data_IF_252386763606
#
_entry.id   IF_252386763606
#
_cell.length_a   1.000
_cell.length_b   1.000
_cell.length_c   1.000
_cell.angle_alpha   90.00
_cell.angle_beta   90.00
_cell.angle_gamma   90.00
#
_symmetry.space_group_name_H-M   'P 1'
#
loop_
_entity.id
_entity.type
_entity.pdbx_description
1 polymer ?
#
# COMPACT_ATOMS: atom_id res chain seq x y z
N UNK A 1 -23.29 -33.19 29.20
CA UNK A 1 -21.28 -33.34 29.44
C UNK A 1 -20.51 -33.14 28.25
N UNK A 2 -21.38 -33.49 26.95
CA UNK A 2 -20.42 -33.71 25.77
C UNK A 2 -20.14 -31.75 25.04
N UNK A 3 -21.72 -31.28 25.57
CA UNK A 3 -21.60 -30.30 24.84
C UNK A 3 -20.83 -28.83 25.12
N UNK A 4 -20.60 -28.78 26.40
CA UNK A 4 -20.09 -27.94 27.08
C UNK A 4 -18.58 -27.54 26.66
N UNK A 5 -17.88 -29.13 26.67
CA UNK A 5 -16.58 -29.18 26.20
C UNK A 5 -15.89 -28.24 24.87
N UNK A 6 -17.02 -28.63 24.10
CA UNK A 6 -17.28 -28.66 22.90
C UNK A 6 -17.03 -27.30 22.01
N UNK A 7 -18.09 -26.06 22.62
CA UNK A 7 -18.10 -24.83 22.89
C UNK A 7 -16.91 -24.16 23.41
N UNK A 8 -16.34 -24.59 24.81
CA UNK A 8 -15.01 -24.03 25.10
C UNK A 8 -14.16 -24.31 24.15
N UNK A 9 -13.91 -25.34 23.43
CA UNK A 9 -12.82 -25.26 22.31
C UNK A 9 -12.73 -24.31 21.57
N UNK A 10 -13.91 -24.73 21.18
CA UNK A 10 -14.36 -23.55 19.89
C UNK A 10 -14.02 -22.05 20.24
N UNK A 11 -14.53 -21.19 21.50
CA UNK A 11 -14.44 -20.06 22.07
C UNK A 11 -12.78 -19.95 21.85
N UNK A 12 -12.08 -21.10 22.76
CA UNK A 12 -10.70 -20.76 22.61
C UNK A 12 -9.94 -20.45 21.51
N UNK A 13 -10.57 -21.35 20.60
CA UNK A 13 -9.66 -21.36 19.41
C UNK A 13 -9.92 -20.16 18.58
N UNK A 14 -11.29 -19.74 18.79
CA UNK A 14 -11.35 -17.83 18.31
C UNK A 14 -11.00 -17.30 18.86
N UNK A 15 -10.60 -16.91 20.54
CA UNK A 15 -10.08 -16.40 20.61
C UNK A 15 -8.56 -16.00 20.39
N UNK A 16 -8.03 -17.16 20.46
CA UNK A 16 -6.93 -16.69 19.91
C UNK A 16 -6.35 -16.87 18.63
N UNK A 17 -6.67 -16.97 17.49
CA UNK A 17 -6.79 -16.50 16.43
C UNK A 17 -7.39 -15.25 16.19
N UNK A 18 -8.46 -14.12 16.66
CA UNK A 18 -8.41 -12.89 16.55
C UNK A 18 -7.71 -12.01 17.57
N UNK A 19 -7.22 -12.60 18.20
CA UNK A 19 -5.80 -11.84 19.56
C UNK A 19 -4.79 -11.79 18.87
N UNK A 20 -4.49 -13.01 18.25
CA UNK A 20 -3.04 -12.71 17.47
C UNK A 20 -2.64 -12.26 16.86
N UNK A 21 -1.63 -11.35 16.38
CA UNK A 21 -1.11 -10.69 15.21
C UNK A 21 -0.79 -11.74 13.77
N UNK A 22 -0.09 -12.61 14.75
CA UNK A 22 0.39 -14.08 14.02
C UNK A 22 -0.78 -14.64 13.14
N UNK A 23 -1.87 -14.47 13.36
CA UNK A 23 -2.88 -14.74 12.68
C UNK A 23 -3.12 -13.69 11.59
N UNK A 24 -2.92 -13.30 10.37
CA UNK A 24 -2.75 -12.45 9.40
C UNK A 24 -4.54 -12.86 8.91
N UNK A 25 -5.02 -11.81 8.86
CA UNK A 25 -6.25 -11.55 8.07
C UNK A 25 -6.55 -11.45 6.62
N UNK A 26 -6.14 -12.86 6.18
CA UNK A 26 -5.50 -12.79 4.55
C UNK A 26 -6.68 -12.46 3.50
N UNK A 27 -7.64 -13.47 3.40
CA UNK A 27 -8.41 -13.02 2.27
C UNK A 27 -10.26 -13.09 3.57
N UNK A 28 -10.75 -11.97 2.58
CA UNK A 28 -11.99 -12.42 2.30
C UNK A 28 -13.04 -13.14 1.51
N UNK A 29 -14.16 -13.34 2.19
CA UNK A 29 -15.39 -14.53 1.27
C UNK A 29 -16.61 -13.49 1.64
N UNK A 30 -16.85 -13.22 0.41
CA UNK A 30 -18.47 -12.36 0.67
C UNK A 30 -19.36 -13.26 0.63
N UNK A 31 -19.22 -14.53 -0.39
CA UNK A 31 -20.00 -15.61 -0.02
C UNK A 31 -20.36 -16.21 1.14
N UNK A 32 -19.55 -16.10 2.21
CA UNK A 32 -19.85 -16.66 3.28
C UNK A 32 -19.91 -15.82 4.72
N UNK A 33 -19.45 -14.93 4.04
CA UNK A 33 -18.96 -13.27 5.21
C UNK A 33 -18.31 -13.83 6.63
N UNK A 34 -16.76 -14.32 5.60
CA UNK A 34 -16.35 -14.93 6.21
C UNK A 34 -14.58 -14.35 6.16
N UNK A 35 -13.88 -14.40 7.15
CA UNK A 35 -12.24 -14.20 7.03
C UNK A 35 -11.82 -15.49 7.47
N UNK A 36 -10.40 -15.84 5.86
CA UNK A 36 -9.79 -16.68 6.24
C UNK A 36 -8.95 -15.94 6.94
N UNK A 37 -8.23 -16.84 7.81
CA UNK A 37 -6.97 -16.24 8.65
C UNK A 37 -5.40 -17.16 8.50
N UNK A 38 -3.91 -17.55 8.07
CA UNK A 38 -2.90 -17.92 7.85
C UNK A 38 -2.09 -16.88 8.76
N UNK A 39 -1.71 -18.20 9.04
CA UNK A 39 -0.59 -17.84 10.18
C UNK A 39 0.86 -17.41 9.35
N UNK A 40 1.23 -16.66 9.98
CA UNK A 40 2.42 -15.62 9.75
C UNK A 40 2.94 -14.82 10.28
N UNK A 41 3.66 -15.38 11.38
CA UNK A 41 4.89 -14.96 12.44
C UNK A 41 5.59 -13.29 12.13
N UNK A 42 5.93 -13.14 12.39
CA UNK A 42 7.23 -11.91 12.44
C UNK A 42 8.11 -12.11 11.42
N UNK A 43 8.59 -13.28 11.62
CA UNK A 43 9.81 -14.02 10.79
C UNK A 43 9.47 -14.02 9.37
N UNK A 44 7.92 -14.29 9.25
CA UNK A 44 7.16 -14.80 7.96
C UNK A 44 7.07 -13.13 7.55
N UNK A 45 6.66 -12.42 8.31
CA UNK A 45 6.33 -11.05 7.35
C UNK A 45 7.37 -10.11 6.81
N UNK A 46 9.02 -10.79 7.95
CA UNK A 46 10.34 -10.07 7.17
C UNK A 46 10.48 -10.55 6.12
N UNK A 47 10.72 -11.76 5.93
CA UNK A 47 11.19 -12.74 4.77
C UNK A 47 10.16 -11.89 3.08
N UNK A 48 8.85 -12.37 3.67
CA UNK A 48 7.81 -12.02 2.33
C UNK A 48 8.13 -10.93 1.94
N UNK A 49 7.83 -10.55 0.49
CA UNK A 49 7.96 -9.48 -0.28
C UNK A 49 6.74 -8.78 -0.31
N UNK A 50 5.77 -9.52 -0.53
CA UNK A 50 4.36 -8.86 -0.21
C UNK A 50 3.40 -10.11 0.75
N UNK A 51 2.44 -9.72 0.94
CA UNK A 51 1.27 -11.01 2.17
C UNK A 51 0.31 -11.35 1.29
N UNK A 52 0.55 -11.87 -0.08
CA UNK A 52 -0.38 -12.55 -1.33
C UNK A 52 -0.25 -14.17 -1.00
N UNK A 53 -1.59 -15.02 -1.63
CA UNK A 53 -1.32 -16.13 -1.94
C UNK A 53 0.05 -16.68 -2.16
N UNK A 54 0.27 -16.13 -3.48
CA UNK A 54 1.93 -16.27 -3.78
C UNK A 54 3.18 -16.71 -3.13
N UNK A 55 3.30 -15.71 -2.43
CA UNK A 55 4.21 -15.26 -1.14
C UNK A 55 4.65 -15.78 0.21
N UNK A 56 3.32 -16.23 0.90
CA UNK A 56 3.39 -16.82 2.10
C UNK A 56 3.57 -18.25 1.52
N UNK A 57 3.70 -18.94 3.01
CA UNK A 57 4.16 -20.22 3.11
C UNK A 57 2.56 -21.31 2.43
N UNK A 58 2.65 -21.70 1.29
CA UNK A 58 1.25 -22.74 1.08
C UNK A 58 0.91 -23.57 2.49
N UNK A 59 2.15 -24.24 2.40
CA UNK A 59 2.11 -25.49 4.24
C UNK A 59 1.37 -24.65 5.52
N UNK A 60 1.12 -23.18 5.42
CA UNK A 60 1.11 -22.44 6.99
C UNK A 60 -0.46 -22.92 7.05
N UNK A 61 -0.55 -23.01 8.52
CA UNK A 61 -1.85 -23.12 9.05
C UNK A 61 -3.01 -21.99 8.83
N UNK A 62 -3.88 -22.14 8.15
CA UNK A 62 -5.06 -21.58 7.80
C UNK A 62 -6.54 -21.57 8.94
N UNK A 63 -7.30 -21.25 8.70
CA UNK A 63 -8.15 -20.99 9.82
C UNK A 63 -9.37 -19.61 9.41
N UNK A 64 -10.63 -20.82 9.03
CA UNK A 64 -12.00 -19.60 8.44
C UNK A 64 -12.80 -19.63 9.51
N UNK A 65 -13.03 -17.85 10.04
CA UNK A 65 -13.90 -17.77 11.12
C UNK A 65 -15.42 -16.33 10.36
N UNK A 66 -16.12 -16.73 11.07
CA UNK A 66 -17.14 -15.33 10.76
C UNK A 66 -16.66 -14.65 10.37
N UNK A 67 -16.93 -13.43 9.82
CA UNK A 67 -15.86 -12.01 10.36
C UNK A 67 -16.51 -11.30 11.31
N UNK A 68 -18.11 -11.63 11.65
CA UNK A 68 -18.69 -10.99 12.82
C UNK A 68 -17.74 -11.40 14.43
N UNK A 69 -17.62 -12.49 14.13
CA UNK A 69 -17.15 -13.84 15.65
C UNK A 69 -15.68 -12.70 15.51
N UNK A 70 -14.99 -12.95 14.77
CA UNK A 70 -13.34 -12.72 14.29
C UNK A 70 -13.55 -11.19 15.17
N UNK A 71 -13.74 -10.00 14.63
CA UNK A 71 -13.91 -8.71 15.01
C UNK A 71 -14.53 -8.96 16.73
N UNK A 72 -15.66 -9.27 16.76
CA UNK A 72 -16.32 -9.35 18.36
C UNK A 72 -14.62 -9.82 19.22
N UNK A 73 -14.28 -10.40 19.04
CA UNK A 73 -12.83 -11.49 19.60
C UNK A 73 -11.98 -10.91 19.30
N UNK A 74 -11.65 -9.31 18.43
CA UNK A 74 -10.29 -8.90 18.03
C UNK A 74 -10.37 -7.89 19.50
N UNK A 75 -8.98 -7.88 20.01
CA UNK A 75 -8.59 -6.54 20.74
C UNK A 75 -9.11 -5.24 19.81
N UNK A 76 -8.28 -4.21 21.18
CA UNK A 76 -8.56 -2.75 21.11
C UNK A 76 -6.99 -2.83 19.88
N UNK A 77 -7.45 -1.45 19.03
CA UNK A 77 -6.57 -1.67 17.65
C UNK A 77 -5.30 -1.20 18.07
N UNK A 78 -4.28 -1.42 17.76
CA UNK A 78 -3.19 -0.29 17.76
C UNK A 78 -2.80 0.70 17.08
N UNK A 79 -2.38 1.97 17.01
CA UNK A 79 -2.17 2.97 16.19
C UNK A 79 -1.53 2.38 14.61
N UNK A 80 -2.64 2.93 13.89
CA UNK A 80 -2.67 2.50 12.62
C UNK A 80 -2.35 3.49 11.59
N UNK A 81 -1.24 2.99 10.75
CA UNK A 81 -0.83 3.88 9.99
C UNK A 81 -0.94 3.56 8.39
N UNK A 82 -0.92 4.54 7.21
CA UNK A 82 -0.70 4.08 5.43
C UNK A 82 -0.01 4.98 5.21
N UNK A 83 0.64 4.12 3.87
CA UNK A 83 1.88 4.14 3.02
C UNK A 83 0.67 3.87 1.50
N UNK A 84 0.23 4.80 1.41
CA UNK A 84 -0.30 5.19 -0.13
C UNK A 84 0.73 5.23 -1.35
N UNK A 85 0.54 4.38 -2.41
CA UNK A 85 1.75 4.72 -3.55
C UNK A 85 1.40 4.60 -4.74
N UNK A 86 2.31 5.14 -5.56
CA UNK A 86 1.70 5.05 -7.07
C UNK A 86 2.38 4.20 -7.64
N UNK A 87 2.78 3.01 -7.09
CA UNK A 87 3.65 1.76 -7.41
C UNK A 87 5.11 2.56 -8.08
N UNK A 88 6.27 1.49 -8.50
CA UNK A 88 7.55 1.48 -8.73
C UNK A 88 8.19 2.74 -8.07
N UNK A 89 7.97 2.94 -6.32
CA UNK A 89 8.42 4.69 -5.68
C UNK A 89 8.91 3.46 -4.72
N UNK A 90 9.66 2.60 -4.24
CA UNK A 90 10.10 2.10 -3.08
C UNK A 90 9.17 2.43 -2.22
N UNK A 91 8.08 1.49 -2.13
CA UNK A 91 6.99 1.80 -0.82
C UNK A 91 7.36 0.17 -0.34
N UNK A 92 8.04 -0.63 -0.96
CA UNK A 92 8.45 -2.32 -0.22
C UNK A 92 9.31 -1.45 0.50
N UNK A 93 10.28 -0.67 0.11
CA UNK A 93 11.52 -0.70 0.94
C UNK A 93 10.82 -0.06 2.16
N UNK A 94 10.39 0.84 2.08
CA UNK A 94 9.49 1.77 3.29
C UNK A 94 9.05 0.69 4.02
N UNK A 95 8.23 0.11 3.71
CA UNK A 95 7.43 -0.91 4.28
C UNK A 95 8.22 -1.53 5.29
N UNK A 96 9.06 -2.13 4.62
CA UNK A 96 10.62 -3.05 5.81
C UNK A 96 10.98 -2.18 6.39
N UNK A 97 11.36 -0.72 6.56
CA UNK A 97 11.89 0.26 7.33
C UNK A 97 11.05 -0.06 8.52
N UNK A 98 9.93 -0.11 8.46
CA UNK A 98 8.40 -0.27 9.22
C UNK A 98 8.79 -1.75 10.47
N UNK A 99 9.57 -2.20 10.20
CA UNK A 99 9.37 -3.55 11.10
C UNK A 99 10.51 -3.80 12.04
N UNK A 100 10.07 -2.63 13.06
CA UNK A 100 10.80 -2.40 14.29
C UNK A 100 10.27 -2.91 15.43
N UNK A 101 10.77 -3.96 15.82
CA UNK A 101 10.44 -4.15 17.02
C UNK A 101 10.54 -3.52 18.63
N UNK A 102 9.27 -3.56 19.25
CA UNK A 102 8.89 -2.06 20.25
C UNK A 102 8.37 -1.12 19.72
N UNK A 103 8.47 -0.62 18.06
CA UNK A 103 8.01 0.48 17.60
C UNK A 103 6.70 -0.16 16.62
N UNK A 104 7.21 -0.55 15.67
CA UNK A 104 5.94 -0.89 14.47
C UNK A 104 6.33 -2.26 13.77
N UNK A 105 4.98 -2.08 13.15
CA UNK A 105 4.70 -3.38 11.95
C UNK A 105 4.80 -2.83 10.86
N UNK A 106 5.15 -3.46 9.61
CA UNK A 106 4.80 -2.95 8.69
C UNK A 106 3.85 -3.89 7.73
N UNK A 107 3.03 -3.98 7.37
CA UNK A 107 2.09 -4.62 6.54
C UNK A 107 2.40 -4.37 4.81
N UNK A 108 2.78 -5.25 4.37
CA UNK A 108 2.83 -5.42 3.16
C UNK A 108 2.10 -5.57 1.67
N UNK A 109 0.92 -4.87 1.05
CA UNK A 109 0.03 -5.51 0.76
C UNK A 109 -0.81 -6.79 0.94
N UNK A 110 -1.31 -6.32 1.92
CA UNK A 110 -2.67 -7.47 2.90
C UNK A 110 -3.56 -7.28 1.74
N UNK A 111 -3.80 -9.13 1.05
CA UNK A 111 -4.74 -9.21 0.22
C UNK A 111 -6.13 -9.26 -0.35
N UNK A 112 -6.21 -9.44 1.29
CA UNK A 112 -8.00 -8.96 2.33
C UNK A 112 -8.27 -7.92 1.48
N UNK A 113 -7.30 -6.00 1.01
CA UNK A 113 -8.27 -5.57 0.94
C UNK A 113 -7.98 -5.08 -0.51
N UNK A 114 -7.45 -6.06 -1.10
CA UNK A 114 -7.93 -6.00 -2.69
C UNK A 114 -8.88 -7.01 -2.55
N UNK A 115 -9.38 -7.98 -1.86
CA UNK A 115 -10.56 -8.77 -2.06
C UNK A 115 -11.70 -7.20 -1.74
N UNK A 116 -11.46 -6.70 -1.18
CA UNK A 116 -13.10 -5.75 -0.84
C UNK A 116 -13.04 -4.60 -2.42
N UNK A 117 -11.59 -4.28 -2.21
CA UNK A 117 -11.55 -3.76 -3.78
C UNK A 117 -12.18 -4.38 -4.87
N UNK A 118 -12.25 -5.80 -5.25
CA UNK A 118 -12.83 -6.71 -6.03
C UNK A 118 -14.39 -6.67 -5.75
N UNK A 119 -14.57 -7.17 -4.49
CA UNK A 119 -16.13 -7.05 -4.10
C UNK A 119 -16.81 -5.93 -4.38
N UNK A 120 -16.36 -4.56 -4.40
CA UNK A 120 -17.10 -2.92 -4.40
C UNK A 120 -16.56 -2.90 -6.29
N UNK A 121 -16.04 -3.57 -6.93
CA UNK A 121 -16.16 -3.33 -8.03
C UNK A 121 -17.07 -4.74 -8.65
N UNK A 122 -17.72 -5.41 -8.14
CA UNK A 122 -18.36 -6.04 -8.53
C UNK A 122 -19.67 -5.92 -8.38
N UNK A 123 -19.82 -4.58 -8.45
CA UNK A 123 -21.38 -3.91 -7.44
C UNK A 123 -21.90 -4.50 -6.07
N UNK A 124 -20.94 -4.81 -5.17
CA UNK A 124 -21.18 -4.68 -3.93
C UNK A 124 -22.00 -3.35 -3.06
N UNK A 125 -22.78 -3.51 -2.21
CA UNK A 125 -23.77 -2.55 -1.81
C UNK A 125 -22.53 -1.99 -0.84
N UNK A 126 -22.63 -0.19 -1.30
CA UNK A 126 -21.41 0.73 -0.47
C UNK A 126 -21.71 0.73 0.92
N UNK A 127 -22.41 0.39 1.68
CA UNK A 127 -22.84 0.21 3.57
C UNK A 127 -21.56 -1.11 3.25
N UNK A 128 -22.15 -1.97 2.87
CA UNK A 128 -21.47 -3.43 3.40
C UNK A 128 -20.30 -3.34 3.04
N UNK A 129 -19.52 -2.18 2.19
CA UNK A 129 -18.24 -2.37 1.96
C UNK A 129 -17.46 -1.94 2.67
N UNK A 130 -17.86 -0.81 3.61
CA UNK A 130 -17.71 -0.07 4.40
C UNK A 130 -17.47 -0.49 5.60
N UNK A 131 -18.75 -1.03 6.06
CA UNK A 131 -18.44 -2.17 7.58
C UNK A 131 -17.68 -3.70 7.25
N UNK A 132 -17.07 -3.82 5.98
CA UNK A 132 -16.28 -4.91 6.01
C UNK A 132 -14.93 -4.54 5.78
N UNK A 133 -14.58 -3.20 5.36
CA UNK A 133 -13.12 -2.20 5.29
C UNK A 133 -12.99 -1.79 6.89
N UNK A 134 -13.94 -1.50 7.44
CA UNK A 134 -13.60 -0.60 9.08
C UNK A 134 -13.41 -2.52 9.48
N UNK A 135 -13.94 -3.37 9.31
CA UNK A 135 -13.60 -4.56 10.08
C UNK A 135 -12.08 -5.24 9.42
N UNK A 136 -11.98 -4.67 8.55
CA UNK A 136 -10.69 -5.25 7.92
C UNK A 136 -9.15 -4.84 8.82
N UNK A 137 -9.40 -4.01 8.68
CA UNK A 137 -8.74 -2.76 9.24
C UNK A 137 -8.27 -3.20 10.63
N UNK A 138 -9.46 -3.50 11.64
CA UNK A 138 -9.36 -3.75 12.70
C UNK A 138 -8.66 -4.78 12.91
N UNK A 139 -8.97 -6.06 12.28
CA UNK A 139 -8.39 -7.26 12.35
C UNK A 139 -6.79 -7.43 11.74
N UNK A 140 -6.55 -6.33 10.79
CA UNK A 140 -5.08 -5.70 10.27
C UNK A 140 -4.28 -5.05 11.33
N UNK A 141 -5.20 -3.46 12.22
CA UNK A 141 -4.42 -3.12 13.20
C UNK A 141 -4.30 -3.65 14.35
N UNK A 142 -3.76 -5.42 14.89
CA UNK A 142 -3.80 -6.03 15.67
C UNK A 142 -2.25 -5.77 16.05
N UNK A 143 -1.39 -5.04 17.06
CA UNK A 143 -0.05 -5.07 17.03
C UNK A 143 0.94 -6.68 17.20
N UNK A 144 1.87 -6.96 17.02
CA UNK A 144 2.89 -8.16 17.38
C UNK A 144 3.36 -8.03 18.53
N UNK A 145 3.56 -6.43 18.76
CA UNK A 145 4.13 -6.03 20.55
C UNK A 145 3.39 -5.39 20.94
N UNK A 146 3.37 -5.37 22.52
CA UNK A 146 2.69 -4.23 23.30
C UNK A 146 2.84 -3.08 23.10
N UNK A 147 2.11 -2.13 22.82
CA UNK A 147 2.71 -0.19 22.74
C UNK A 147 3.26 -0.47 20.63
N UNK A 148 3.37 -1.06 19.79
CA UNK A 148 3.78 -1.32 18.43
C UNK A 148 2.50 -0.45 17.49
N UNK A 149 3.21 0.21 16.76
CA UNK A 149 1.87 0.32 15.58
C UNK A 149 1.93 -0.40 14.92
N UNK A 150 0.90 -0.35 13.52
CA UNK A 150 1.05 -1.23 12.72
C UNK A 150 1.09 -0.28 11.27
N UNK A 151 1.85 -0.67 10.47
CA UNK A 151 1.97 0.31 9.39
C UNK A 151 1.39 -0.50 7.60
N UNK A 152 0.54 -0.21 7.23
CA UNK A 152 -0.32 -0.68 6.12
C UNK A 152 0.43 -0.23 5.11
N UNK A 153 0.95 -0.62 4.60
CA UNK A 153 1.50 -0.16 2.53
C UNK A 153 0.23 -0.94 2.26
N UNK A 154 -0.42 -1.04 1.96
CA UNK A 154 -1.65 -1.42 0.96
C UNK A 154 -1.40 -1.56 -0.83
N UNK A 155 -1.64 -2.57 -1.63
CA UNK A 155 -1.24 -1.94 -3.15
C UNK A 155 -2.25 -1.10 -3.23
N UNK A 156 -1.62 -0.47 -4.48
CA UNK A 156 -2.51 1.34 -5.10
C UNK A 156 -3.82 0.57 -5.48
N UNK A 157 -3.73 -0.13 -5.96
CA UNK A 157 -5.30 -0.43 -6.21
C UNK A 157 -5.64 -0.06 -5.41
N UNK A 158 -6.21 -0.69 -4.02
CA UNK A 158 -6.48 0.24 -2.87
C UNK A 158 -6.72 1.57 -2.55
N UNK A 159 -5.99 2.56 -3.77
CA UNK A 159 -5.73 3.96 -3.38
C UNK A 159 -7.38 4.27 -3.59
N UNK A 160 -8.12 3.96 -4.34
CA UNK A 160 -9.36 4.15 -4.16
C UNK A 160 -10.53 4.23 -3.12
N UNK A 161 -9.85 3.36 -2.07
CA UNK A 161 -10.58 3.32 -0.67
C UNK A 161 -9.58 4.08 0.24
N UNK A 162 -8.68 5.17 0.07
CA UNK A 162 -7.63 5.44 1.18
C UNK A 162 -8.34 6.50 1.64
N UNK A 163 -9.46 7.87 1.07
CA UNK A 163 -10.53 8.39 2.06
C UNK A 163 -11.26 7.98 2.52
N UNK A 164 -11.93 6.80 2.68
CA UNK A 164 -12.82 5.70 3.79
C UNK A 164 -12.05 5.30 5.06
N UNK A 165 -10.55 5.25 4.31
CA UNK A 165 -9.57 4.31 5.08
C UNK A 165 -9.30 5.48 6.16
N UNK A 166 -8.78 6.85 6.08
CA UNK A 166 -8.67 7.65 6.79
C UNK A 166 -9.58 8.15 7.82
N UNK A 167 -10.97 8.45 6.72
CA UNK A 167 -12.36 8.69 7.70
C UNK A 167 -12.40 7.78 8.86
N UNK A 168 -12.42 6.52 9.19
CA UNK A 168 -12.54 5.41 9.04
C UNK A 168 -11.32 5.22 10.79
N UNK A 169 -10.28 5.84 10.66
CA UNK A 169 -9.21 6.38 11.64
C UNK A 169 -8.70 7.60 11.95
N UNK A 170 -9.51 8.27 12.95
CA UNK A 170 -9.11 10.25 12.87
C UNK A 170 -7.82 10.11 13.27
N UNK A 171 -7.21 8.99 14.24
CA UNK A 171 -5.81 9.23 14.21
C UNK A 171 -4.98 8.65 13.27
N UNK A 172 -4.73 8.07 12.76
CA UNK A 172 -4.10 7.67 11.56
C UNK A 172 -3.74 8.73 10.60
N UNK A 173 -2.55 8.36 10.67
CA UNK A 173 -1.50 9.09 9.54
C UNK A 173 -1.36 8.55 8.06
N UNK A 174 -1.24 9.50 6.87
CA UNK A 174 -0.68 8.94 5.77
C UNK A 174 0.83 9.17 5.28
N UNK A 175 1.22 8.62 4.62
CA UNK A 175 2.38 8.63 3.92
C UNK A 175 1.82 8.68 2.52
N UNK A 176 1.87 9.33 0.80
CA UNK A 176 1.29 9.49 -0.36
C UNK A 176 2.41 9.04 -1.11
N UNK A 177 3.28 8.09 -1.10
CA UNK A 177 4.32 8.03 -2.00
C UNK A 177 4.52 7.82 -3.36
N UNK A 178 4.93 8.93 -3.86
CA UNK A 178 5.10 8.21 -5.39
C UNK A 178 6.68 8.31 -6.35
N UNK A 179 6.63 7.74 -7.56
CA UNK A 179 7.60 8.27 -8.24
C UNK A 179 7.50 9.11 -9.35
N UNK A 180 8.93 10.00 -9.97
CA UNK A 180 8.31 10.89 -10.60
C UNK A 180 8.06 10.34 -11.67
N UNK A 181 7.13 10.49 -13.04
CA UNK A 181 6.40 9.84 -14.02
C UNK A 181 7.43 9.77 -14.88
N UNK A 182 8.59 9.94 -15.03
CA UNK A 182 9.55 9.65 -15.86
C UNK A 182 10.39 8.32 -15.63
N UNK A 183 10.68 8.31 -14.13
CA UNK A 183 11.00 7.42 -13.78
C UNK A 183 9.92 6.24 -13.28
N UNK A 184 8.63 6.99 -13.24
CA UNK A 184 7.46 5.47 -13.36
C UNK A 184 7.31 5.06 -14.55
N UNK A 185 7.53 5.39 -15.79
CA UNK A 185 7.29 5.11 -17.30
C UNK A 185 8.10 4.56 -17.57
N UNK A 186 9.88 4.76 -16.84
CA UNK A 186 10.50 3.79 -17.72
C UNK A 186 10.66 2.82 -16.48
N UNK A 187 9.94 2.58 -15.70
CA UNK A 187 10.15 1.32 -14.94
C UNK A 187 8.54 0.23 -15.13
N UNK A 188 7.97 0.81 -16.18
CA UNK A 188 6.59 0.56 -17.07
C UNK A 188 7.33 -0.05 -18.35
N UNK A 189 8.27 0.16 -19.17
CA UNK A 189 8.84 0.66 -20.02
C UNK A 189 9.58 -1.04 -20.03
N UNK A 190 10.61 -1.06 -19.16
CA UNK A 190 11.40 -2.09 -18.56
C UNK A 190 10.42 -3.38 -17.75
N UNK A 191 9.21 -3.25 -17.87
CA UNK A 191 8.55 -4.82 -17.38
C UNK A 191 8.82 -5.10 -18.60
N UNK A 192 8.39 -4.37 -19.93
CA UNK A 192 8.13 -4.70 -21.28
C UNK A 192 6.48 -4.96 -21.06
N UNK A 193 5.78 -6.71 -21.84
CA UNK A 193 4.91 -6.87 -22.01
C UNK A 193 3.78 -7.03 -20.89
N UNK A 194 4.62 -7.26 -19.74
CA UNK A 194 3.81 -7.25 -18.53
C UNK A 194 3.62 -6.29 -18.17
N UNK A 195 4.38 -5.33 -18.29
CA UNK A 195 4.08 -4.03 -17.67
C UNK A 195 2.90 -3.19 -18.19
N UNK A 196 2.84 -3.11 -19.42
CA UNK A 196 2.21 -2.60 -20.53
C UNK A 196 0.94 -2.90 -20.35
N UNK A 197 0.54 -4.59 -20.14
CA UNK A 197 -1.15 -4.84 -19.80
C UNK A 197 -1.32 -4.71 -18.39
N UNK A 198 -0.79 -4.28 -17.29
CA UNK A 198 -0.89 -4.17 -16.04
C UNK A 198 -1.67 -2.55 -15.87
N UNK A 199 -0.37 -1.83 -16.68
CA UNK A 199 -1.35 -0.05 -16.45
C UNK A 199 -2.51 -0.03 -17.08
N UNK A 200 -2.64 -1.14 -17.81
CA UNK A 200 -4.23 -1.25 -18.87
C UNK A 200 -5.29 -1.78 -17.49
N UNK A 201 -4.75 -3.02 -16.95
CA UNK A 201 -5.75 -3.62 -15.77
C UNK A 201 -5.67 -2.19 -14.53
N UNK A 202 -4.56 -1.45 -14.62
CA UNK A 202 -5.14 -0.66 -13.53
C UNK A 202 -6.03 0.53 -13.89
N UNK A 203 -6.03 1.36 -15.27
CA UNK A 203 -7.00 1.83 -15.83
C UNK A 203 -7.84 1.54 -15.62
N UNK A 204 -8.87 0.44 -16.18
CA UNK A 204 -9.54 -0.48 -16.50
C UNK A 204 -10.45 0.17 -15.05
N UNK A 205 -9.75 -0.84 -13.35
CA UNK A 205 -10.41 -0.64 -12.19
C UNK A 205 -10.12 0.92 -11.74
N UNK A 206 -9.34 1.87 -12.27
CA UNK A 206 -9.58 3.59 -12.32
C UNK A 206 -10.70 3.61 -12.30
N UNK A 207 -11.11 3.78 -13.52
CA UNK A 207 -12.46 4.14 -14.50
C UNK A 207 -13.88 3.38 -13.82
N UNK A 208 -13.71 2.70 -13.41
CA UNK A 208 -14.77 1.55 -12.96
C UNK A 208 -14.78 2.41 -11.12
N UNK A 209 -13.61 3.38 -10.87
CA UNK A 209 -14.06 3.92 -9.35
C UNK A 209 -14.15 5.35 -9.75
N UNK A 210 -13.93 5.95 -10.82
CA UNK A 210 -14.40 7.17 -11.18
C UNK A 210 -12.99 7.98 -10.72
N UNK A 211 -11.97 7.65 -10.95
CA UNK A 211 -10.66 8.18 -10.77
C UNK A 211 -10.35 8.96 -11.75
N UNK A 212 -10.79 9.21 -12.71
CA UNK A 212 -10.21 9.81 -13.85
C UNK A 212 -10.86 10.81 -14.20
N UNK A 213 -10.82 12.25 -13.31
CA UNK A 213 -10.85 13.76 -13.87
C UNK A 213 -10.31 14.22 -15.12
N UNK A 214 -10.34 14.04 -16.27
CA UNK A 214 -9.57 14.28 -17.71
C UNK A 214 -10.76 14.92 -18.72
N UNK A 215 -11.92 13.88 -18.58
CA UNK A 215 -13.03 14.56 -19.16
C UNK A 215 -12.83 13.79 -21.09
N UNK A 216 -11.85 12.29 -21.00
CA UNK A 216 -11.55 11.72 -22.00
C UNK A 216 -12.97 10.73 -22.14
N UNK A 217 -13.65 10.50 -23.34
CA UNK A 217 -14.41 9.72 -23.95
C UNK A 217 -13.78 8.02 -23.88
N UNK A 218 -14.54 7.25 -23.88
CA UNK A 218 -14.20 5.55 -24.47
C UNK A 218 -13.12 5.65 -25.43
N UNK A 219 -13.42 6.41 -26.96
CA UNK A 219 -12.51 6.57 -28.12
C UNK A 219 -10.84 7.08 -27.88
N UNK A 220 -10.83 7.92 -27.14
CA UNK A 220 -9.82 9.13 -26.06
C UNK A 220 -8.64 7.80 -25.77
N UNK A 221 -9.26 6.87 -24.81
CA UNK A 221 -8.89 5.60 -24.12
C UNK A 221 -8.35 4.64 -24.89
N UNK A 222 -9.16 4.54 -25.90
CA UNK A 222 -8.47 3.10 -26.46
C UNK A 222 -7.69 3.94 -27.46
N UNK A 223 -7.45 4.87 -27.96
CA UNK A 223 -6.43 5.50 -28.72
C UNK A 223 -5.28 5.74 -27.75
N UNK A 224 -5.09 5.42 -26.91
CA UNK A 224 -3.78 6.01 -25.94
C UNK A 224 -2.61 4.67 -26.26
N UNK A 225 -1.21 5.27 -26.45
CA UNK A 225 -0.29 3.65 -26.24
C UNK A 225 -0.76 3.39 -25.27
N UNK A 226 0.83 2.38 -24.68
CA UNK A 226 0.37 2.10 -23.11
C UNK A 226 1.04 2.62 -22.18
N UNK A 227 2.15 3.25 -22.52
CA UNK A 227 2.95 4.53 -21.73
C UNK A 227 2.20 5.86 -21.48
N UNK A 228 1.00 6.13 -22.94
CA UNK A 228 -0.12 6.99 -22.50
C UNK A 228 -1.15 6.90 -21.09
N UNK A 229 -1.24 5.36 -20.83
CA UNK A 229 -2.25 4.89 -20.21
C UNK A 229 -1.55 4.89 -18.59
N UNK A 230 -0.63 4.63 -18.95
CA UNK A 230 0.83 4.58 -17.68
C UNK A 230 1.11 5.84 -17.16
N UNK A 231 0.64 7.01 -17.83
CA UNK A 231 1.32 8.45 -17.63
C UNK A 231 -0.01 8.70 -17.18
N UNK A 232 -1.15 8.15 -17.76
CA UNK A 232 -2.69 8.73 -17.18
C UNK A 232 -3.38 8.38 -15.55
N UNK A 233 -2.81 6.75 -15.82
CA UNK A 233 -3.22 5.92 -14.37
C UNK A 233 -2.41 6.93 -13.29
N UNK A 234 -1.14 7.54 -13.83
CA UNK A 234 -0.41 8.26 -12.78
C UNK A 234 -0.82 9.72 -12.43
N UNK A 235 -1.26 10.02 -13.40
CA UNK A 235 -2.21 11.15 -13.03
C UNK A 235 -3.63 11.47 -12.30
N UNK A 236 -3.63 10.16 -12.26
CA UNK A 236 -5.18 10.08 -11.74
C UNK A 236 -4.73 9.70 -9.98
N UNK A 237 -3.56 9.06 -9.61
CA UNK A 237 -3.43 9.02 -8.53
C UNK A 237 -2.69 10.39 -7.82
N UNK A 238 -2.08 11.03 -8.77
CA UNK A 238 -1.47 12.39 -8.28
C UNK A 238 -2.75 13.57 -7.27
N UNK A 239 -4.09 13.34 -8.64
CA UNK A 239 -5.15 14.01 -8.46
C UNK A 239 -6.03 13.56 -7.06
N UNK A 240 -5.86 11.77 -7.25
CA UNK A 240 -6.37 11.59 -5.56
C UNK A 240 -5.60 11.86 -4.53
N UNK A 241 -4.39 11.81 -4.56
CA UNK A 241 -3.42 11.84 -3.50
C UNK A 241 -3.59 13.78 -3.50
N UNK A 242 -3.16 14.42 -4.08
CA UNK A 242 -3.85 16.27 -4.09
C UNK A 242 -5.18 16.24 -2.97
N UNK A 243 -6.26 15.22 -3.64
CA UNK A 243 -7.55 15.33 -3.20
C UNK A 243 -7.47 15.18 -1.62
N UNK A 244 -6.85 13.89 -0.96
CA UNK A 244 -6.43 13.54 0.32
C UNK A 244 -5.43 14.27 1.29
N UNK A 245 -4.79 15.11 0.85
CA UNK A 245 -4.23 16.01 0.92
C UNK A 245 -4.79 17.36 1.78
N UNK A 246 -5.98 17.99 0.69
CA UNK A 246 -6.57 18.88 0.78
C UNK A 246 -7.65 18.74 2.06
N UNK A 247 -8.51 17.17 1.54
CA UNK A 247 -9.44 16.99 2.86
C UNK A 247 -8.64 16.46 4.17
N UNK A 248 -7.97 15.99 4.50
CA UNK A 248 -7.25 15.72 5.62
C UNK A 248 -6.56 16.38 6.19
N UNK A 249 -5.73 16.89 5.67
CA UNK A 249 -4.69 18.31 6.34
C UNK A 249 -3.39 18.02 6.36
N UNK A 250 -2.59 18.55 6.20
CA UNK A 250 -1.19 18.17 6.31
C UNK A 250 -0.36 17.78 7.38
N UNK A 251 -1.32 17.79 8.39
CA UNK A 251 -1.09 17.62 9.52
C UNK A 251 -1.48 15.56 9.88
N UNK A 252 -2.18 15.47 8.63
CA UNK A 252 -2.25 13.82 8.73
C UNK A 252 -1.95 13.33 7.47
N UNK A 253 -1.67 13.85 6.61
CA UNK A 253 -1.59 13.39 5.27
C UNK A 253 0.05 14.00 4.68
N UNK A 254 1.25 13.62 4.54
CA UNK A 254 1.88 13.70 3.99
C UNK A 254 2.53 13.20 2.77
N UNK A 255 3.03 13.71 1.44
CA UNK A 255 3.60 13.15 0.23
C UNK A 255 4.93 13.24 0.29
N UNK A 256 5.75 12.24 -0.39
CA UNK A 256 7.32 12.21 -0.49
C UNK A 256 7.46 11.55 -1.86
N UNK A 257 8.40 11.98 -2.87
CA UNK A 257 8.93 11.72 -3.66
C UNK A 257 10.19 10.42 -3.59
N UNK A 258 9.62 8.93 -4.44
CA UNK A 258 10.94 8.04 -4.43
C UNK A 258 12.09 8.22 -4.39
N UNK A 259 13.17 9.33 -5.28
CA UNK A 259 14.20 9.77 -5.44
C UNK A 259 14.77 10.53 -4.02
N UNK A 260 13.92 11.33 -3.26
CA UNK A 260 13.91 12.03 -2.07
C UNK A 260 14.32 11.33 -1.42
N UNK A 261 13.39 10.20 -0.52
CA UNK A 261 13.04 9.04 0.23
C UNK A 261 14.63 8.05 -0.04
N UNK A 262 15.19 8.17 -1.56
CA UNK A 262 16.39 7.52 -1.39
C UNK A 262 17.92 8.24 -1.45
N UNK A 263 17.62 9.14 -1.89
CA UNK A 263 18.56 10.19 -1.55
C UNK A 263 19.14 10.65 -0.38
N UNK A 264 17.83 11.06 0.78
CA UNK A 264 17.57 11.72 1.81
C UNK A 264 17.05 10.49 3.05
N UNK A 265 17.71 9.21 2.98
CA UNK A 265 17.16 8.07 4.02
C UNK A 265 16.62 8.30 5.29
N UNK A 266 18.15 9.13 6.02
CA UNK A 266 17.91 9.16 7.31
C UNK A 266 16.54 10.75 7.70
N UNK A 267 16.56 11.48 6.74
CA UNK A 267 15.66 12.96 6.34
C UNK A 267 14.49 12.25 6.76
N UNK A 268 14.46 11.30 5.92
CA UNK A 268 12.96 11.10 5.49
C UNK A 268 12.45 9.93 6.72
N UNK A 269 13.09 8.90 7.09
CA UNK A 269 13.07 8.54 8.10
C UNK A 269 12.36 9.27 9.17
N UNK A 270 13.57 9.61 9.85
CA UNK A 270 12.94 10.70 11.01
C UNK A 270 11.94 11.36 10.51
N UNK A 271 11.52 12.43 9.95
CA UNK A 271 10.37 12.38 9.45
C UNK A 271 9.13 11.98 9.56
N UNK A 272 9.12 10.65 9.25
CA UNK A 272 8.45 9.56 9.12
C UNK A 272 8.34 9.15 10.89
N UNK A 273 9.31 8.94 11.68
CA UNK A 273 8.68 8.64 13.23
C UNK A 273 8.18 9.61 13.90
N UNK A 274 8.18 10.86 13.50
CA UNK A 274 7.57 12.30 13.82
C UNK A 274 5.86 12.25 13.16
N UNK A 275 6.07 12.28 12.19
CA UNK A 275 4.57 11.45 11.37
C UNK A 275 4.27 11.00 11.56
N UNK A 276 4.15 9.63 12.17
CA UNK A 276 3.45 8.12 12.60
C UNK A 276 3.40 8.46 14.36
N UNK A 277 4.33 9.54 14.68
CA UNK A 277 4.47 9.01 16.28
C UNK A 277 5.06 7.82 17.29
N UNK A 278 6.15 7.51 16.62
CA UNK A 278 6.90 6.04 16.54
C UNK A 278 7.63 5.93 17.89
N UNK A 279 8.17 7.14 18.82
CA UNK A 279 8.78 7.63 19.42
C UNK A 279 10.33 6.51 19.32
N UNK A 280 11.09 6.49 17.70
CA UNK A 280 12.22 5.94 17.69
C UNK A 280 13.26 7.06 18.26
N UNK A 281 14.24 6.78 18.86
CA UNK A 281 15.52 7.52 19.10
C UNK A 281 16.24 7.90 17.88
N UNK A 282 16.95 8.84 17.45
CA UNK A 282 17.74 9.20 16.65
C UNK A 282 18.68 8.33 15.74
N UNK A 283 19.35 7.28 17.00
CA UNK A 283 20.18 6.32 16.83
C UNK A 283 19.42 5.25 15.80
N UNK A 284 18.63 5.13 16.27
CA UNK A 284 17.71 4.12 15.70
C UNK A 284 17.38 3.99 14.34
N UNK A 285 16.81 5.46 14.44
CA UNK A 285 16.51 6.10 12.54
C UNK A 285 17.65 6.04 11.75
N UNK A 286 18.71 6.42 12.49
CA UNK A 286 20.03 6.33 11.49
C UNK A 286 20.14 4.60 11.45
N UNK A 287 20.40 3.94 12.58
CA UNK A 287 20.46 2.67 12.20
C UNK A 287 19.91 2.01 10.90
N UNK A 288 18.51 2.21 10.96
CA UNK A 288 17.38 2.55 9.79
C UNK A 288 17.68 2.75 8.57
N UNK A 289 18.34 3.87 8.32
CA UNK A 289 18.21 4.50 7.03
C UNK A 289 19.84 4.09 6.66
N UNK A 290 20.57 3.01 7.07
CA UNK A 290 21.92 2.92 6.90
C UNK A 290 22.06 1.35 6.99
N UNK A 291 20.99 0.51 7.48
CA UNK A 291 20.68 -0.92 7.22
C UNK A 291 19.82 -1.26 6.15
N UNK A 292 19.55 -2.43 5.97
CA UNK A 292 19.76 -3.66 4.79
C UNK A 292 18.03 -2.80 4.37
N UNK A 293 17.15 -2.32 5.08
CA UNK A 293 15.73 -1.90 4.13
C UNK A 293 16.40 -0.55 2.85
N UNK A 294 17.22 0.02 3.30
CA UNK A 294 18.11 0.97 2.23
C UNK A 294 19.38 0.34 1.15
N UNK A 295 20.09 -0.40 2.02
CA UNK A 295 21.54 -1.29 1.16
C UNK A 295 20.99 -2.43 0.07
N UNK A 296 19.93 -3.03 0.63
CA UNK A 296 19.44 -3.83 -0.22
C UNK A 296 18.51 -4.05 -1.34
N UNK A 297 18.25 -4.75 -2.76
CA UNK A 297 17.39 -4.82 -3.15
C UNK A 297 15.78 -5.06 -2.80
N UNK A 298 15.07 -4.72 -2.36
CA UNK A 298 13.64 -4.93 -1.68
C UNK A 298 12.64 -5.96 -2.42
N UNK A 299 12.84 -6.53 -3.62
CA UNK A 299 12.65 -7.61 -3.77
C UNK A 299 13.30 -9.08 -4.17
N UNK A 300 14.21 -8.39 -4.34
CA UNK A 300 15.12 -9.51 -4.72
C UNK A 300 16.27 -10.28 -3.48
N UNK A 301 16.40 -9.77 -2.47
CA UNK A 301 17.14 -9.53 -1.49
C UNK A 301 18.95 -9.82 -1.91
N UNK A 302 19.05 -9.39 -2.67
CA UNK A 302 20.32 -8.72 -3.24
C UNK A 302 20.90 -7.55 -2.85
N UNK A 303 22.46 -7.31 -2.83
CA UNK A 303 23.08 -6.32 -2.18
C UNK A 303 22.82 -5.46 -3.40
N UNK A 304 22.14 -3.81 -3.09
CA UNK A 304 21.58 -2.99 -4.33
C UNK A 304 22.02 -1.79 -3.89
N UNK A 305 22.48 -0.99 -4.44
CA UNK A 305 22.82 0.16 -3.99
C UNK A 305 21.81 1.30 -4.59
N UNK A 306 21.40 2.87 -4.36
CA UNK A 306 21.04 3.74 -5.08
C UNK A 306 21.86 4.26 -6.59
N UNK A 307 23.36 3.89 -6.50
CA UNK A 307 23.41 3.98 -7.65
C UNK A 307 23.22 2.47 -9.03
N UNK A 308 23.19 1.20 -8.42
CA UNK A 308 22.64 0.77 -8.89
C UNK A 308 21.45 0.61 -9.64
N UNK A 309 20.40 1.16 -9.19
CA UNK A 309 18.98 1.55 -9.23
C UNK A 309 19.15 2.85 -10.01
N UNK A 310 19.80 3.76 -9.65
CA UNK A 310 20.15 4.88 -10.94
C UNK A 310 20.45 4.22 -12.27
N UNK A 311 22.02 3.36 -12.18
CA UNK A 311 22.24 2.86 -13.34
C UNK A 311 20.89 1.90 -13.93
N UNK A 312 20.21 1.19 -13.73
CA UNK A 312 19.10 0.69 -14.26
C UNK A 312 18.10 1.37 -14.66
N UNK A 313 17.58 2.11 -13.98
CA UNK A 313 16.99 3.56 -14.51
C UNK A 313 17.26 4.28 -15.76
N UNK A 314 18.92 5.09 -15.59
CA UNK A 314 19.45 5.38 -16.90
C UNK A 314 19.42 4.45 -18.19
N UNK A 315 19.68 3.05 -17.93
CA UNK A 315 19.66 1.95 -19.00
C UNK A 315 18.72 1.89 -19.83
N UNK A 316 17.48 1.75 -19.00
CA UNK A 316 15.68 1.76 -19.26
C UNK A 316 15.40 2.56 -20.22
N UNK A 317 16.12 3.83 -19.14
CA UNK A 317 15.74 5.54 -19.92
C UNK A 317 15.88 5.98 -20.82
N UNK A 318 17.31 4.95 -21.32
CA UNK A 318 18.17 5.31 -22.87
C UNK A 318 17.47 4.65 -23.93
N UNK A 319 17.04 3.36 -23.30
CA UNK A 319 16.18 2.67 -24.91
C UNK A 319 15.12 3.19 -25.03
N UNK A 320 13.94 3.50 -24.32
CA UNK A 320 12.74 4.37 -24.56
C UNK A 320 12.89 5.60 -24.19
N UNK A 321 13.80 6.70 -24.43
CA UNK A 321 14.06 8.08 -23.76
C UNK A 321 13.00 9.10 -24.91
N UNK A 322 13.15 8.29 -26.41
CA UNK A 322 12.23 9.56 -27.13
C UNK A 322 10.69 9.68 -26.66
N UNK A 323 10.21 8.03 -26.08
CA UNK A 323 9.13 7.74 -25.95
C UNK A 323 8.62 7.98 -24.64
N UNK A 324 9.44 7.99 -23.67
CA UNK A 324 9.14 8.70 -22.82
C UNK A 324 9.03 10.16 -22.52
N UNK A 325 9.93 11.15 -22.97
CA UNK A 325 10.12 12.50 -23.32
C UNK A 325 8.97 12.84 -24.06
N UNK A 326 8.10 12.16 -24.89
CA UNK A 326 6.97 12.49 -25.46
C UNK A 326 5.61 12.42 -24.54
N UNK A 327 5.57 11.26 -24.16
CA UNK A 327 4.63 11.02 -22.84
C UNK A 327 4.55 11.89 -21.75
N UNK A 328 6.21 12.23 -21.54
CA UNK A 328 5.85 12.95 -20.21
C UNK A 328 5.59 14.52 -20.87
N UNK A 329 6.07 15.12 -21.97
CA UNK A 329 5.29 15.94 -22.68
C UNK A 329 3.90 16.25 -22.66
N UNK A 330 3.43 14.79 -23.43
CA UNK A 330 1.41 14.92 -23.63
C UNK A 330 1.16 14.88 -22.27
N UNK A 331 1.38 14.33 -21.38
CA UNK A 331 1.28 14.08 -19.77
C UNK A 331 1.28 15.15 -19.03
N UNK A 332 2.47 16.22 -19.29
CA UNK A 332 2.06 17.79 -18.64
C UNK A 332 0.82 18.87 -19.10
N UNK A 333 0.56 18.56 -20.78
CA UNK A 333 -0.74 19.37 -21.22
C UNK A 333 -1.61 18.59 -20.67
N UNK A 334 -2.14 17.62 -20.71
CA UNK A 334 -3.42 16.78 -19.56
C UNK A 334 -3.34 16.93 -18.68
N UNK A 335 -2.65 17.48 -17.77
CA UNK A 335 -2.72 17.77 -16.20
C UNK A 335 -3.01 19.09 -16.57
N UNK A 336 -2.27 20.04 -17.07
CA UNK A 336 -2.64 21.34 -17.07
C UNK A 336 -4.38 21.97 -17.50
N UNK A 337 -4.55 20.92 -18.35
CA UNK A 337 -5.83 20.84 -18.93
C UNK A 337 -6.63 20.54 -17.99
N UNK A 338 -6.31 19.62 -17.51
CA UNK A 338 -7.27 19.07 -15.66
C UNK A 338 -7.56 19.91 -14.60
N UNK A 339 -6.61 21.03 -14.69
CA UNK A 339 -6.09 21.78 -13.37
C UNK A 339 -5.56 20.63 -12.29
N UNK A 340 -4.46 19.47 -12.94
CA UNK A 340 -3.92 18.85 -12.03
C UNK A 340 -2.69 19.34 -11.55
N UNK A 341 -2.34 19.31 -10.35
CA UNK A 341 -0.33 19.35 -10.18
C UNK A 341 0.41 18.09 -10.11
N UNK A 342 1.31 18.44 -11.14
CA UNK A 342 2.38 17.08 -11.28
C UNK A 342 2.99 17.11 -9.95
N UNK A 343 2.63 17.80 -8.97
CA UNK A 343 2.83 17.27 -7.42
C UNK A 343 2.14 17.75 -6.85
N UNK A 344 1.75 16.39 -5.68
CA UNK A 344 0.28 16.53 -5.03
C UNK A 344 0.47 17.09 -4.03
N UNK A 345 1.23 18.16 -3.26
CA UNK A 345 1.03 19.22 -2.27
C UNK A 345 1.87 18.61 -1.08
N UNK A 346 1.90 19.26 0.22
CA UNK A 346 2.36 18.75 1.07
C UNK A 346 3.82 17.59 1.73
N UNK A 347 4.67 18.22 0.96
CA UNK A 347 6.21 17.01 1.02
C UNK A 347 6.22 16.88 2.60
N UNK A 348 6.16 15.89 2.71
CA UNK A 348 7.11 15.52 4.33
C UNK A 348 8.59 16.22 4.86
N UNK A 349 9.18 15.85 3.60
CA UNK A 349 10.38 17.15 3.82
C UNK A 349 10.78 17.98 2.64
N UNK A 350 11.64 19.03 2.42
CA UNK A 350 11.61 19.77 1.64
C UNK A 350 12.89 19.81 0.60
#
# INVERSE_FOLDING_TARGET
>A
MCDQRHVSRTNTVLTDVAQDAAWLAHRYDPGHDAVHFQWAPRDVHRRTTFLTDAELPADSRKIVLRRADAVAAAPSEAPLHFIFHSAYCCSTLLARAFDREGHAMGLKEPVILNDIVGWRRRGAEPRNVAMVLDHALRLLGRPFGAGEAVVVKPSNVVNGLAAAMLGMRPQSRALLLYAPLETYLASIAKKGMWGRLWVRELLVGQLAEGLHPFGFDQKDYLGQTDLQVAAIGWLAQHALFAQLVARFGAERVRTLGSETLVAEPAAAMSALNDLFGLDMAANEVEAIANGPAFTRHSKLDEDFSAADRQAEHLSASAMHAEEIEKVTAWAAAVAASAGISMAPGAPLIR
#
